data_IF_929002062031
#
_entry.id   IF_929002062031
#
_cell.length_a   1.000
_cell.length_b   1.000
_cell.length_c   1.000
_cell.angle_alpha   90.00
_cell.angle_beta   90.00
_cell.angle_gamma   90.00
#
_symmetry.space_group_name_H-M   'P 1'
#
loop_
_entity.id
_entity.type
_entity.pdbx_description
1 polymer ?
#
# COMPACT_ATOMS: atom_id res chain seq x y z
N UNK A 1 0.49 23.06 -40.49
CA UNK A 1 0.43 22.91 -39.15
C UNK A 1 -0.13 22.50 -38.63
N UNK A 2 -0.55 20.64 -38.91
CA UNK A 2 -0.93 19.70 -38.09
C UNK A 2 0.17 19.28 -37.08
N UNK A 3 1.28 19.47 -37.35
CA UNK A 3 2.57 18.10 -36.74
C UNK A 3 2.57 19.09 -35.14
N UNK A 4 2.59 20.62 -34.56
CA UNK A 4 2.50 20.64 -33.55
C UNK A 4 1.12 20.44 -32.53
N UNK A 5 0.22 20.14 -33.50
CA UNK A 5 -1.13 20.15 -32.73
C UNK A 5 -1.17 19.00 -32.07
N UNK A 6 -0.87 17.73 -32.93
CA UNK A 6 -0.53 16.12 -32.30
C UNK A 6 0.58 16.04 -31.49
N UNK A 7 1.56 16.70 -31.23
CA UNK A 7 2.85 17.15 -30.60
C UNK A 7 1.93 17.41 -29.11
N UNK A 8 1.18 18.75 -28.97
CA UNK A 8 0.61 19.39 -27.66
C UNK A 8 -0.31 18.71 -27.27
N UNK A 9 -0.96 17.63 -28.47
CA UNK A 9 -2.37 16.80 -28.03
C UNK A 9 -1.45 15.24 -27.11
N UNK A 10 -0.80 15.34 -27.35
CA UNK A 10 0.48 14.24 -27.17
C UNK A 10 0.74 14.25 -25.38
N UNK A 11 1.62 15.56 -25.34
CA UNK A 11 2.06 16.21 -24.52
C UNK A 11 0.95 16.20 -23.03
N UNK A 12 -0.37 16.79 -23.58
CA UNK A 12 -1.82 16.90 -22.88
C UNK A 12 -2.25 16.09 -22.53
N UNK A 13 -2.08 14.78 -22.70
CA UNK A 13 -2.65 13.17 -23.01
C UNK A 13 -1.71 12.43 -21.46
N UNK A 14 -0.20 12.90 -21.99
CA UNK A 14 0.04 12.55 -20.88
C UNK A 14 0.82 13.21 -19.75
N UNK A 15 0.34 14.35 -19.55
CA UNK A 15 0.06 14.81 -18.10
C UNK A 15 -0.88 14.87 -17.67
N UNK A 16 -2.18 14.41 -18.18
CA UNK A 16 -3.35 14.20 -17.64
C UNK A 16 -3.57 12.65 -16.95
N UNK A 17 -2.45 11.83 -17.49
CA UNK A 17 -2.10 10.60 -17.05
C UNK A 17 -1.68 10.69 -15.53
N UNK A 18 -0.35 11.77 -15.63
CA UNK A 18 -0.12 11.82 -14.22
C UNK A 18 -0.54 12.62 -13.20
N UNK A 19 -1.89 13.42 -14.18
CA UNK A 19 -2.98 14.06 -12.55
C UNK A 19 -3.53 13.22 -11.93
N UNK A 20 -3.51 11.64 -12.67
CA UNK A 20 -4.39 10.27 -12.21
C UNK A 20 -3.92 9.80 -10.83
N UNK A 21 -2.63 9.66 -11.16
CA UNK A 21 -1.66 9.14 -9.82
C UNK A 21 -2.03 9.41 -8.68
N UNK A 22 -2.90 8.10 -7.72
CA UNK A 22 -3.36 8.80 -6.73
C UNK A 22 -2.39 8.75 -5.65
N UNK A 23 -2.81 10.05 -4.78
CA UNK A 23 -1.53 10.50 -4.19
C UNK A 23 -0.74 9.59 -2.28
N UNK A 24 -0.44 9.66 -1.94
CA UNK A 24 0.40 9.30 -0.58
C UNK A 24 -0.40 8.86 0.42
N UNK A 25 -2.03 9.66 0.10
CA UNK A 25 -2.54 9.88 1.82
C UNK A 25 -4.00 8.80 0.61
N UNK A 26 -3.90 8.49 -0.11
CA UNK A 26 -4.84 7.49 -0.57
C UNK A 26 -4.34 6.11 -0.51
N UNK A 27 -3.03 6.13 -1.22
CA UNK A 27 -2.43 5.09 -0.72
C UNK A 27 -2.11 4.47 0.98
N UNK A 28 -2.06 5.54 2.32
CA UNK A 28 -1.38 4.77 2.91
C UNK A 28 -3.22 4.42 3.49
N UNK A 29 -4.26 4.61 2.98
CA UNK A 29 -5.79 4.05 3.00
C UNK A 29 -5.63 2.85 2.56
N UNK A 30 -5.25 2.81 1.32
CA UNK A 30 -5.02 1.24 0.78
C UNK A 30 -3.91 0.24 1.90
N UNK A 31 -2.96 0.96 2.00
CA UNK A 31 -1.63 -0.01 2.75
C UNK A 31 -2.19 -0.50 4.08
N UNK A 32 -3.18 0.45 5.16
CA UNK A 32 -3.46 -0.07 6.26
C UNK A 32 -4.48 -1.25 5.85
N UNK A 33 -6.03 -1.48 5.16
CA UNK A 33 -6.29 -2.09 4.48
C UNK A 33 -5.45 -3.86 4.03
N UNK A 34 -4.42 -3.15 3.25
CA UNK A 34 -3.75 -4.60 2.77
C UNK A 34 -3.16 -5.09 4.10
N UNK A 35 -2.28 -4.23 4.68
CA UNK A 35 -1.46 -4.82 5.82
C UNK A 35 -2.43 -5.38 6.68
N UNK A 36 -3.41 -5.18 7.36
CA UNK A 36 -4.38 -5.83 8.10
C UNK A 36 -5.29 -6.93 7.43
N UNK A 37 -4.96 -7.34 6.40
CA UNK A 37 -5.68 -8.57 6.12
C UNK A 37 -4.28 -9.39 5.89
N UNK A 38 -2.93 -8.81 5.62
CA UNK A 38 -1.96 -9.91 5.78
C UNK A 38 -1.31 -10.15 7.07
N UNK A 39 -1.87 -9.26 8.10
CA UNK A 39 -1.42 -9.85 9.51
C UNK A 39 -2.39 -10.94 10.04
N UNK A 40 -3.26 -10.79 9.53
CA UNK A 40 -4.86 -11.18 10.14
C UNK A 40 -4.54 -12.60 9.53
N UNK A 41 -3.93 -12.82 8.02
CA UNK A 41 -3.86 -14.29 7.69
C UNK A 41 -2.21 -14.69 8.09
N UNK A 42 -1.87 -14.14 8.77
CA UNK A 42 -0.43 -14.21 9.26
C UNK A 42 -0.85 -15.12 10.94
N UNK A 43 -1.77 -14.29 11.31
CA UNK A 43 -2.44 -15.21 13.08
C UNK A 43 -2.76 -16.35 12.73
N UNK A 44 -3.41 -16.72 11.41
CA UNK A 44 -3.32 -18.32 11.23
C UNK A 44 -2.68 -19.22 10.68
N UNK A 45 -1.66 -19.01 10.14
CA UNK A 45 -0.65 -19.03 9.39
C UNK A 45 0.27 -20.21 10.88
N UNK A 46 0.84 -18.70 11.17
CA UNK A 46 1.61 -18.48 12.42
C UNK A 46 0.98 -18.23 13.85
N UNK A 47 0.34 -18.62 14.58
CA UNK A 47 -0.14 -17.82 15.86
C UNK A 47 0.47 -17.36 16.74
N UNK A 48 1.99 -17.38 16.81
CA UNK A 48 3.04 -16.97 17.93
C UNK A 48 3.38 -18.60 18.62
N UNK A 49 3.35 -20.08 17.65
CA UNK A 49 3.58 -21.31 18.21
C UNK A 49 2.62 -22.06 18.98
N UNK A 50 1.51 -21.28 19.95
CA UNK A 50 0.73 -21.09 20.44
C UNK A 50 -0.77 -22.27 20.00
N UNK A 51 -1.10 -22.20 18.68
CA UNK A 51 -1.98 -23.29 18.07
C UNK A 51 -3.67 -22.22 18.05
N UNK A 52 -4.33 -22.45 17.21
CA UNK A 52 -5.41 -22.36 16.84
C UNK A 52 -6.41 -21.41 18.51
N UNK A 53 -5.93 -21.62 19.38
CA UNK A 53 -7.07 -20.96 20.58
C UNK A 53 -6.14 -19.21 20.39
N UNK A 54 -5.14 -18.92 20.14
CA UNK A 54 -4.82 -17.39 19.87
C UNK A 54 -5.28 -17.02 18.82
N UNK A 55 -5.36 -17.50 17.59
CA UNK A 55 -5.79 -16.66 16.52
C UNK A 55 -6.88 -16.01 16.38
N UNK A 56 -8.03 -16.28 17.41
CA UNK A 56 -8.60 -14.75 17.74
C UNK A 56 -8.69 -13.90 18.29
N UNK A 57 -7.97 -13.99 19.59
CA UNK A 57 -7.07 -13.08 20.40
C UNK A 57 -6.19 -12.52 19.33
N UNK A 58 -5.60 -12.78 18.42
CA UNK A 58 -4.31 -12.21 17.21
C UNK A 58 -4.97 -11.41 16.28
N UNK A 59 -6.20 -11.99 15.51
CA UNK A 59 -7.03 -10.68 15.00
C UNK A 59 -7.70 -9.71 15.50
N UNK A 60 -8.34 -10.05 16.95
CA UNK A 60 -9.07 -8.77 17.71
C UNK A 60 -7.87 -7.93 18.02
N UNK A 61 -6.41 -8.41 17.88
CA UNK A 61 -4.96 -7.46 18.43
C UNK A 61 -4.81 -6.25 17.27
N UNK A 62 -4.60 -7.37 16.09
CA UNK A 62 -4.32 -6.59 14.56
C UNK A 62 -5.16 -5.90 14.45
N UNK A 63 -6.75 -5.85 14.58
CA UNK A 63 -7.67 -5.07 14.16
C UNK A 63 -7.57 -3.54 15.55
N UNK A 64 -7.48 -4.02 16.75
CA UNK A 64 -7.43 -2.79 17.29
C UNK A 64 -6.00 -1.86 17.12
N UNK A 65 -4.82 -2.72 16.51
CA UNK A 65 -3.66 -1.68 15.90
C UNK A 65 -3.87 -0.96 14.32
N UNK A 66 -4.72 -1.46 14.00
CA UNK A 66 -4.95 -0.64 12.72
C UNK A 66 -5.17 0.75 12.50
N UNK A 67 -5.72 1.23 13.51
CA UNK A 67 -5.57 3.20 13.52
C UNK A 67 -3.76 3.48 13.66
N UNK A 68 -3.25 2.62 14.36
CA UNK A 68 -1.75 3.08 14.47
C UNK A 68 -0.97 2.86 13.37
N UNK A 69 -1.50 1.79 12.34
CA UNK A 69 -0.96 1.79 11.17
C UNK A 69 -0.72 3.09 10.01
N UNK A 70 -1.40 3.77 10.12
CA UNK A 70 -1.73 4.76 9.34
C UNK A 70 -0.57 6.01 9.67
N UNK A 71 -0.48 6.07 11.08
CA UNK A 71 0.72 7.20 11.37
C UNK A 71 2.78 6.31 11.09
N UNK A 72 2.18 5.19 11.18
CA UNK A 72 3.51 4.57 10.91
C UNK A 72 4.17 4.61 9.21
N UNK A 73 2.94 4.21 8.66
CA UNK A 73 2.86 4.60 7.01
C UNK A 73 3.65 5.69 6.95
N UNK A 74 2.56 7.25 7.52
CA UNK A 74 2.95 8.73 7.14
C UNK A 74 4.58 8.90 7.67
N UNK A 75 5.17 7.61 8.37
CA UNK A 75 6.64 7.96 8.67
C UNK A 75 7.68 6.63 7.61
N UNK A 76 6.95 5.76 7.22
CA UNK A 76 7.63 5.20 6.54
C UNK A 76 7.83 4.82 4.94
N UNK A 77 6.53 5.65 4.35
CA UNK A 77 6.03 5.54 2.99
C UNK A 77 7.26 6.27 2.02
N UNK A 78 7.46 5.95 1.15
CA UNK A 78 8.51 6.14 0.09
C UNK A 78 7.37 6.17 -1.25
N UNK A 79 7.33 7.71 -1.92
CA UNK A 79 6.73 7.62 -3.05
C UNK A 79 7.77 8.07 -4.13
N UNK A 80 8.23 7.27 -5.83
CA UNK A 80 8.58 7.77 -6.36
C UNK A 80 8.22 7.94 -7.77
N UNK A 81 7.69 9.13 -8.14
CA UNK A 81 7.05 9.19 -9.29
C UNK A 81 7.57 8.94 -10.65
N UNK A 82 7.10 8.60 -11.44
CA UNK A 82 7.69 8.31 -12.52
C UNK A 82 6.40 8.60 -13.65
N UNK A 83 6.16 9.63 -13.88
CA UNK A 83 5.26 10.14 -14.67
C UNK A 83 4.14 9.21 -14.99
N UNK A 84 3.94 8.55 -15.51
CA UNK A 84 3.03 7.37 -16.20
C UNK A 84 2.25 6.98 -14.62
N UNK A 85 3.03 6.46 -13.15
CA UNK A 85 2.84 5.62 -12.72
C UNK A 85 3.94 6.01 -11.33
N UNK A 86 3.35 5.79 -10.48
CA UNK A 86 3.90 6.14 -9.06
C UNK A 86 4.14 4.30 -8.02
N UNK A 87 5.53 4.92 -7.54
CA UNK A 87 6.26 3.28 -7.03
C UNK A 87 6.04 4.03 -5.26
N UNK A 88 4.93 3.02 -4.64
CA UNK A 88 4.96 3.03 -2.95
C UNK A 88 5.68 2.06 -2.50
N UNK A 89 5.97 1.78 -1.43
CA UNK A 89 7.33 1.39 -1.00
C UNK A 89 7.04 1.81 0.65
N UNK A 90 6.74 1.05 1.83
CA UNK A 90 6.48 1.10 2.91
C UNK A 90 7.13 0.12 3.88
N UNK A 91 7.86 0.14 4.63
CA UNK A 91 8.26 -1.04 5.98
C UNK A 91 7.69 -0.72 6.69
N UNK A 92 6.88 -1.94 7.14
CA UNK A 92 5.66 -1.87 8.39
C UNK A 92 6.21 -3.55 9.40
N UNK A 93 6.27 -3.11 10.36
CA UNK A 93 5.78 -3.92 11.67
C UNK A 93 4.71 -3.96 12.14
N UNK A 94 4.20 -5.22 12.77
CA UNK A 94 2.95 -5.35 13.51
C UNK A 94 2.88 -6.30 14.38
N UNK A 95 3.61 -6.23 15.84
CA UNK A 95 4.17 -6.96 16.69
C UNK A 95 3.45 -7.85 17.49
N UNK A 96 1.84 -7.67 17.19
CA UNK A 96 0.94 -8.08 17.85
C UNK A 96 1.09 -9.43 16.80
N UNK A 97 1.23 -9.74 15.88
CA UNK A 97 1.04 -10.46 14.81
C UNK A 97 2.87 -11.41 14.13
N UNK A 98 3.86 -10.72 15.14
CA UNK A 98 4.92 -11.26 14.69
C UNK A 98 4.94 -11.02 13.32
N UNK A 99 4.36 -9.74 12.61
CA UNK A 99 4.40 -9.59 10.86
C UNK A 99 5.35 -8.32 10.67
N UNK A 100 6.85 -8.63 10.22
CA UNK A 100 7.73 -7.46 9.78
C UNK A 100 7.99 -7.72 8.18
N UNK A 101 7.48 -6.70 7.26
CA UNK A 101 7.76 -6.91 5.84
C UNK A 101 7.91 -5.59 5.39
N UNK A 102 8.40 -5.36 3.99
CA UNK A 102 8.52 -4.69 3.06
C UNK A 102 7.06 -4.72 2.53
N UNK A 103 6.41 -3.69 1.92
CA UNK A 103 5.27 -3.66 1.14
C UNK A 103 5.47 -2.49 0.02
N UNK A 104 5.16 -3.31 -1.55
CA UNK A 104 5.18 -2.69 -2.80
C UNK A 104 4.40 -2.64 -3.62
N UNK A 105 4.04 -1.38 -3.75
CA UNK A 105 2.73 -0.99 -4.92
C UNK A 105 2.94 0.23 -5.79
N UNK A 106 2.40 -0.59 -6.80
CA UNK A 106 2.16 0.51 -8.27
C UNK A 106 0.78 1.64 -7.63
N UNK A 107 0.98 2.35 -7.97
CA UNK A 107 -0.22 3.56 -7.77
C UNK A 107 -0.36 4.08 -9.53
N UNK A 108 -1.39 3.52 -10.51
CA UNK A 108 -2.05 4.20 -11.82
C UNK A 108 -3.12 4.22 -11.87
N UNK A 109 -3.66 5.40 -12.38
CA UNK A 109 -4.94 5.61 -12.92
C UNK A 109 -6.13 5.47 -11.68
N UNK A 110 -5.55 6.26 -10.47
CA UNK A 110 -6.18 6.12 -9.12
C UNK A 110 -6.50 4.98 -8.31
N UNK A 111 -5.92 3.64 -8.66
CA UNK A 111 -5.55 2.73 -8.52
C UNK A 111 -4.27 1.92 -7.71
N UNK A 112 -4.34 1.18 -7.13
CA UNK A 112 -3.13 0.13 -6.20
C UNK A 112 -3.15 -1.02 -6.87
N UNK A 113 -1.89 -1.36 -7.18
CA UNK A 113 -1.67 -2.94 -7.27
C UNK A 113 -0.24 -2.83 -6.55
N UNK A 114 -0.44 -4.16 -5.56
CA UNK A 114 0.26 -4.51 -4.59
C UNK A 114 1.34 -5.83 -5.33
N UNK A 115 2.65 -5.54 -5.79
CA UNK A 115 3.36 -6.86 -6.34
C UNK A 115 4.35 -7.81 -5.35
N UNK A 116 4.65 -6.70 -4.16
CA UNK A 116 5.45 -7.45 -3.14
C UNK A 116 4.70 -7.49 -1.99
N UNK A 117 4.63 -8.45 -1.32
CA UNK A 117 4.06 -8.79 -0.22
C UNK A 117 4.65 -10.06 0.51
N UNK A 118 4.73 -10.21 2.06
CA UNK A 118 5.54 -11.41 2.14
C UNK A 118 4.07 -12.96 2.07
#
# INVERSE_FOLDING_TARGET
MARWQIALLGIFALGGLAATNPDRAAYETYAVEQIGNLARDQCDRDPGGLGILVQGPCRAAVSAYLPQLRPLLSATTSRQNLFLFSIYRSDISVPVANFNTRIESIGIFNRFFTYKAP
#
